data_IF_470737574037
#
_entry.id   IF_470737574037
#
_cell.length_a   1.000
_cell.length_b   1.000
_cell.length_c   1.000
_cell.angle_alpha   90.00
_cell.angle_beta   90.00
_cell.angle_gamma   90.00
#
_symmetry.space_group_name_H-M   'P 1'
#
loop_
_entity.id
_entity.type
_entity.pdbx_description
1 polymer ?
#
# COMPACT_ATOMS: atom_id res chain seq x y z
N UNK A 1 -56.06 21.89 6.45
CA UNK A 1 -55.21 23.14 6.78
C UNK A 1 -54.04 23.55 5.25
N UNK A 2 -54.50 24.45 4.32
CA UNK A 2 -53.85 25.07 3.25
C UNK A 2 -53.15 26.51 3.73
N UNK A 3 -52.22 27.11 3.03
CA UNK A 3 -51.52 27.08 1.95
C UNK A 3 -50.23 27.08 1.80
N UNK A 4 -49.20 26.02 0.80
CA UNK A 4 -48.08 26.92 0.43
C UNK A 4 -47.56 28.33 0.07
N UNK A 5 -46.25 28.15 0.46
CA UNK A 5 -45.25 29.22 -0.37
C UNK A 5 -44.20 28.57 0.25
N UNK A 6 -42.93 29.08 -0.63
CA UNK A 6 -41.97 29.26 -2.11
C UNK A 6 -40.96 29.12 -2.18
N UNK A 7 -40.35 28.22 -3.40
CA UNK A 7 -39.05 27.61 -3.56
C UNK A 7 -38.12 29.03 -3.58
N UNK A 8 -36.94 28.93 -3.06
CA UNK A 8 -36.00 29.34 -3.36
C UNK A 8 -34.73 28.97 -4.48
N UNK A 9 -34.68 29.03 -5.36
CA UNK A 9 -33.83 27.84 -6.11
C UNK A 9 -32.96 28.53 -6.13
N UNK A 10 -31.46 28.31 -5.73
CA UNK A 10 -30.39 29.03 -5.81
C UNK A 10 -29.74 28.57 -7.48
N UNK A 11 -29.46 29.35 -8.34
CA UNK A 11 -29.22 29.40 -9.41
C UNK A 11 -27.32 30.10 -9.85
N UNK A 12 -26.29 29.53 -10.10
CA UNK A 12 -25.18 30.54 -10.35
C UNK A 12 -25.54 31.55 -11.48
N UNK A 13 -24.37 32.76 -11.24
CA UNK A 13 -24.20 33.99 -11.78
C UNK A 13 -23.09 34.10 -12.55
N UNK A 14 -23.05 33.78 -13.68
CA UNK A 14 -21.97 33.97 -14.85
C UNK A 14 -21.43 35.03 -15.50
N UNK A 15 -20.69 35.51 -15.77
CA UNK A 15 -20.01 36.38 -17.08
C UNK A 15 -19.60 37.68 -16.61
N UNK A 16 -18.33 38.40 -17.24
CA UNK A 16 -18.28 39.99 -17.67
C UNK A 16 -17.03 40.14 -17.13
N UNK A 17 -15.29 40.08 -17.89
CA UNK A 17 -14.86 40.09 -18.99
C UNK A 17 -15.47 42.07 -18.80
N UNK A 18 -14.41 43.10 -18.72
CA UNK A 18 -13.27 43.50 -19.27
C UNK A 18 -12.48 45.28 -18.45
N UNK A 19 -11.65 44.78 -18.20
CA UNK A 19 -10.71 45.79 -19.17
C UNK A 19 -9.27 46.16 -18.59
N UNK A 20 -8.21 46.26 -19.03
CA UNK A 20 -6.72 46.74 -18.64
C UNK A 20 -6.20 46.52 -20.26
N UNK A 21 -5.54 47.56 -20.58
CA UNK A 21 -5.11 48.17 -21.50
C UNK A 21 -3.57 47.90 -22.01
N UNK A 22 -3.00 47.59 -22.68
CA UNK A 22 -1.75 47.46 -23.98
C UNK A 22 -0.07 48.14 -23.25
N UNK A 23 0.72 47.38 -23.50
CA UNK A 23 2.09 47.90 -23.85
C UNK A 23 3.36 47.29 -23.14
N UNK A 24 3.89 46.59 -23.93
CA UNK A 24 4.52 46.30 -24.95
C UNK A 24 5.71 45.22 -25.11
N UNK A 25 5.34 44.11 -26.59
CA UNK A 25 6.29 42.89 -26.80
C UNK A 25 8.07 43.72 -26.98
N UNK A 26 9.07 42.87 -26.81
CA UNK A 26 10.38 42.93 -27.75
C UNK A 26 11.50 42.70 -26.37
N UNK A 27 12.86 41.58 -26.40
CA UNK A 27 12.88 40.60 -27.65
C UNK A 27 13.83 39.90 -27.07
N UNK A 28 14.05 38.77 -28.04
CA UNK A 28 15.05 37.73 -28.09
C UNK A 28 15.85 37.81 -29.01
N UNK A 29 17.38 37.39 -28.98
CA UNK A 29 18.12 37.07 -29.43
C UNK A 29 19.20 38.45 -29.58
N UNK A 30 20.30 37.73 -29.17
CA UNK A 30 21.93 38.12 -29.28
C UNK A 30 22.23 38.39 -28.15
N UNK A 31 23.35 37.28 -27.23
CA UNK A 31 24.36 37.40 -27.70
C UNK A 31 25.24 36.12 -27.72
N UNK A 32 26.14 34.97 -28.58
CA UNK A 32 26.58 34.13 -28.67
C UNK A 32 28.21 34.94 -29.84
N UNK A 33 29.52 34.42 -29.34
CA UNK A 33 30.46 34.73 -30.39
C UNK A 33 30.79 36.33 -29.62
N UNK A 34 32.23 36.27 -29.10
CA UNK A 34 33.43 35.70 -29.76
C UNK A 34 34.02 35.49 -28.62
N UNK A 35 34.88 34.00 -28.79
CA UNK A 35 36.50 33.72 -27.78
C UNK A 35 37.49 34.06 -28.44
N UNK A 36 38.93 33.95 -27.03
CA UNK A 36 40.34 34.60 -27.85
C UNK A 36 40.20 35.81 -27.92
N UNK A 37 41.41 36.29 -26.63
CA UNK A 37 42.58 36.95 -26.16
C UNK A 37 42.72 37.27 -24.81
N UNK A 38 43.33 37.01 -24.07
CA UNK A 38 43.76 37.32 -22.92
C UNK A 38 44.09 38.24 -22.27
N UNK A 39 43.76 38.44 -21.14
CA UNK A 39 44.41 39.15 -19.47
C UNK A 39 44.37 38.30 -18.50
N UNK A 40 45.83 38.15 -17.94
CA UNK A 40 45.09 37.54 -16.42
C UNK A 40 44.88 38.46 -15.57
N UNK A 41 43.76 38.09 -15.10
CA UNK A 41 43.14 38.31 -14.01
C UNK A 41 43.13 37.47 -12.59
N UNK A 42 44.11 36.79 -11.60
CA UNK A 42 43.69 36.18 -10.79
C UNK A 42 42.93 36.97 -9.74
N UNK A 43 41.62 36.08 -9.63
CA UNK A 43 40.76 36.39 -8.96
C UNK A 43 40.26 34.78 -8.34
N UNK A 44 40.49 34.71 -6.88
CA UNK A 44 40.64 33.53 -6.25
C UNK A 44 39.28 33.23 -5.89
N UNK A 45 38.78 32.40 -7.46
CA UNK A 45 37.30 31.84 -6.89
C UNK A 45 37.22 31.05 -5.68
N UNK A 46 36.55 31.04 -5.08
CA UNK A 46 36.21 30.62 -3.61
C UNK A 46 35.43 29.61 -4.53
N UNK A 47 35.99 27.87 -4.24
CA UNK A 47 35.05 26.75 -4.74
C UNK A 47 33.79 27.04 -3.20
N UNK A 48 32.80 27.03 -3.92
CA UNK A 48 31.43 27.16 -3.24
C UNK A 48 30.96 25.56 -2.85
N UNK A 49 31.57 24.87 -2.07
CA UNK A 49 31.80 24.05 -1.81
C UNK A 49 29.97 23.23 -1.34
N UNK A 50 29.75 22.26 -2.08
CA UNK A 50 28.41 22.06 -2.63
C UNK A 50 27.86 20.51 -2.44
N UNK A 51 26.92 20.61 -1.42
CA UNK A 51 26.29 19.49 -1.17
C UNK A 51 25.67 18.75 -2.65
N UNK A 52 25.52 17.33 -2.57
CA UNK A 52 24.22 16.84 -3.82
C UNK A 52 23.60 16.23 -2.47
N UNK A 53 22.48 16.73 -2.96
CA UNK A 53 20.90 16.11 -2.62
C UNK A 53 19.52 15.64 -3.95
N UNK A 54 19.87 14.51 -3.74
CA UNK A 54 19.13 13.47 -4.43
C UNK A 54 17.60 13.45 -3.69
N UNK A 55 16.52 14.34 -4.51
CA UNK A 55 15.16 14.38 -4.19
C UNK A 55 14.47 12.41 -5.25
N UNK A 56 13.63 11.79 -4.18
CA UNK A 56 12.88 10.65 -5.49
C UNK A 56 11.92 11.17 -5.40
N UNK A 57 11.15 10.79 -6.49
CA UNK A 57 9.85 11.20 -6.78
C UNK A 57 9.50 12.77 -6.63
N UNK A 58 9.73 13.65 -7.59
CA UNK A 58 10.12 13.43 -9.09
C UNK A 58 11.53 13.23 -8.51
N UNK A 59 12.32 12.44 -9.51
CA UNK A 59 13.57 12.41 -8.86
C UNK A 59 14.79 13.67 -9.77
N UNK A 60 14.90 14.28 -9.09
CA UNK A 60 15.79 15.27 -8.69
C UNK A 60 16.93 15.88 -8.36
N UNK A 61 18.17 15.88 -8.68
CA UNK A 61 19.39 16.19 -8.29
C UNK A 61 19.37 18.01 -7.90
N UNK A 62 20.18 18.24 -7.15
CA UNK A 62 19.98 19.46 -6.66
C UNK A 62 21.75 19.78 -6.20
N UNK A 63 22.65 20.85 -6.26
CA UNK A 63 23.55 21.05 -5.53
C UNK A 63 23.30 22.39 -4.90
N UNK A 64 23.46 22.23 -3.38
CA UNK A 64 23.15 22.87 -2.62
C UNK A 64 24.07 23.23 -1.65
N UNK A 65 24.72 24.63 -1.51
CA UNK A 65 25.47 25.17 -0.28
C UNK A 65 25.64 24.61 1.37
N UNK A 66 26.74 24.10 1.72
CA UNK A 66 27.65 23.58 2.88
C UNK A 66 27.77 24.47 3.60
N UNK A 67 28.20 23.80 5.01
CA UNK A 67 27.54 23.31 5.37
C UNK A 67 26.54 23.57 5.98
N UNK A 68 25.35 22.91 6.42
CA UNK A 68 23.97 23.47 7.09
C UNK A 68 23.11 22.39 7.50
N UNK A 69 22.26 22.31 8.48
CA UNK A 69 21.15 21.55 9.25
C UNK A 69 20.46 21.25 8.03
N UNK A 70 20.18 20.02 7.95
CA UNK A 70 18.56 19.52 7.66
C UNK A 70 17.84 20.16 7.62
N UNK A 71 17.26 21.17 8.21
CA UNK A 71 16.30 21.87 8.46
C UNK A 71 16.50 23.12 7.72
N UNK A 72 17.20 23.22 7.73
CA UNK A 72 17.98 24.73 6.47
C UNK A 72 17.82 23.98 5.30
N UNK A 73 18.38 23.11 4.95
CA UNK A 73 18.51 22.38 3.55
C UNK A 73 17.17 22.30 3.16
N UNK A 74 16.11 21.43 4.09
CA UNK A 74 14.52 21.16 4.07
C UNK A 74 13.82 22.59 3.26
N UNK A 75 14.09 23.80 4.07
CA UNK A 75 13.70 25.02 3.84
C UNK A 75 13.86 25.68 2.39
N UNK A 76 15.18 26.03 2.38
CA UNK A 76 15.69 26.11 1.43
C UNK A 76 15.14 25.74 -0.12
N UNK A 77 14.60 23.79 -0.10
CA UNK A 77 14.77 22.83 -1.14
C UNK A 77 13.08 23.56 -1.18
N UNK A 78 12.14 24.29 -0.15
CA UNK A 78 10.58 24.40 -0.39
C UNK A 78 9.94 22.74 -0.01
N UNK A 79 10.58 22.55 0.99
CA UNK A 79 10.36 20.50 1.14
C UNK A 79 10.10 21.24 2.58
N UNK A 80 8.63 20.63 2.96
CA UNK A 80 7.89 20.00 4.35
C UNK A 80 8.91 19.06 4.77
N UNK A 81 9.58 19.58 6.59
CA UNK A 81 10.16 18.67 6.71
C UNK A 81 9.44 17.48 7.46
N UNK A 82 7.94 18.25 7.48
CA UNK A 82 7.11 16.52 8.03
C UNK A 82 6.63 15.44 6.59
N UNK A 83 7.31 15.75 5.38
CA UNK A 83 6.85 15.00 4.61
C UNK A 83 8.01 14.23 3.97
N UNK A 84 9.45 14.32 4.12
CA UNK A 84 10.30 13.75 3.59
C UNK A 84 11.36 12.85 4.72
N UNK A 85 12.13 11.77 4.45
CA UNK A 85 12.99 11.14 5.41
C UNK A 85 14.11 11.26 4.49
N UNK A 86 15.29 11.98 5.78
CA UNK A 86 16.64 12.48 4.90
C UNK A 86 17.60 11.15 5.21
N UNK A 87 18.03 10.73 4.39
CA UNK A 87 19.38 10.32 4.24
C UNK A 87 20.58 10.64 4.12
N UNK A 88 21.99 10.11 4.93
CA UNK A 88 23.12 10.89 4.84
C UNK A 88 24.50 9.45 4.88
N UNK A 89 24.64 9.03 3.79
CA UNK A 89 25.61 7.68 3.95
C UNK A 89 24.79 6.45 4.01
N UNK A 90 23.58 6.46 3.52
CA UNK A 90 22.98 5.40 3.50
C UNK A 90 22.43 5.29 5.78
N UNK A 91 22.38 6.41 6.03
CA UNK A 91 21.59 6.03 8.00
C UNK A 91 20.49 7.43 7.41
N UNK A 92 19.46 7.18 8.24
CA UNK A 92 18.68 8.36 8.67
C UNK A 92 19.17 9.12 9.92
N UNK A 93 18.92 10.32 9.09
CA UNK A 93 18.62 12.03 10.10
C UNK A 93 18.06 13.11 10.29
N UNK A 94 18.22 12.87 11.11
CA UNK A 94 17.09 14.26 11.47
C UNK A 94 17.27 15.90 11.44
N UNK A 95 16.13 16.41 11.40
CA UNK A 95 16.06 17.77 10.76
C UNK A 95 17.42 18.45 11.78
N UNK A 96 18.55 18.38 12.43
CA UNK A 96 19.41 19.38 13.31
C UNK A 96 20.41 19.04 13.36
N UNK A 97 20.63 17.60 11.87
CA UNK A 97 21.84 16.82 11.64
C UNK A 97 22.48 17.85 10.60
N UNK A 98 24.02 18.10 10.80
CA UNK A 98 24.69 19.23 10.47
C UNK A 98 24.75 18.18 9.19
N UNK A 99 24.91 18.16 7.93
CA UNK A 99 25.18 17.98 6.43
C UNK A 99 26.82 18.69 6.27
N UNK A 100 27.82 18.06 6.12
CA UNK A 100 28.64 18.29 5.66
C UNK A 100 28.86 19.06 4.03
N UNK A 101 30.13 19.83 3.90
CA UNK A 101 30.46 20.54 2.58
C UNK A 101 30.11 19.56 1.06
N UNK A 102 30.62 18.13 1.76
CA UNK A 102 30.58 17.34 0.08
C UNK A 102 29.69 15.97 0.62
N UNK A 103 28.44 16.53 1.67
CA UNK A 103 27.09 15.22 1.65
C UNK A 103 26.43 14.55 0.25
N UNK A 104 26.40 13.81 0.36
CA UNK A 104 25.35 13.10 -0.29
C UNK A 104 24.01 12.69 0.43
N UNK A 105 23.14 13.41 0.02
CA UNK A 105 21.63 13.32 0.66
C UNK A 105 20.87 12.64 -0.08
N UNK A 106 20.15 12.08 0.77
CA UNK A 106 19.19 11.70 -0.85
C UNK A 106 17.67 11.74 0.45
N UNK A 107 16.94 12.38 -0.31
CA UNK A 107 15.60 12.50 0.69
C UNK A 107 14.81 11.65 -0.27
N UNK A 108 13.77 11.37 1.09
CA UNK A 108 12.81 10.30 0.33
C UNK A 108 11.78 10.74 1.08
N UNK A 109 10.51 10.80 0.04
CA UNK A 109 8.88 11.20 0.66
C UNK A 109 8.76 10.02 1.57
N UNK A 110 8.41 11.03 2.74
CA UNK A 110 7.92 9.98 4.13
C UNK A 110 7.18 11.14 5.02
N UNK A 111 6.02 11.11 5.44
CA UNK A 111 5.47 12.11 6.15
C UNK A 111 5.98 11.97 7.72
N UNK A 112 5.78 13.29 8.19
CA UNK A 112 6.11 14.01 10.01
C UNK A 112 7.80 13.69 10.27
N UNK A 113 7.98 14.62 11.05
CA UNK A 113 7.27 15.24 11.51
C UNK A 113 8.30 15.83 13.21
N UNK A 114 8.64 17.61 13.65
CA UNK A 114 9.51 17.74 14.63
C UNK A 114 9.49 17.48 16.16
N UNK A 115 10.51 16.89 17.19
CA UNK A 115 11.35 18.25 17.26
C UNK A 115 12.56 17.64 17.95
N UNK A 116 14.14 18.06 17.54
CA UNK A 116 15.51 18.00 18.97
C UNK A 116 15.85 15.90 18.68
N UNK A 117 16.89 16.39 18.87
CA UNK A 117 17.33 14.92 19.21
C UNK A 117 16.45 14.58 20.41
N UNK A 118 15.13 13.63 20.10
CA UNK A 118 14.44 12.71 20.93
C UNK A 118 15.34 11.76 21.92
N UNK A 119 15.31 11.19 23.10
CA UNK A 119 15.72 10.30 23.58
C UNK A 119 14.74 9.06 22.69
N UNK A 120 15.10 8.18 22.80
CA UNK A 120 14.52 6.45 23.13
C UNK A 120 13.69 6.48 23.91
N UNK A 121 12.51 5.94 23.96
CA UNK A 121 11.31 5.84 24.91
C UNK A 121 11.27 4.20 24.86
N UNK A 122 12.53 3.61 24.04
CA UNK A 122 11.95 1.84 24.47
C UNK A 122 12.64 1.72 25.31
N UNK A 123 12.38 0.15 25.15
CA UNK A 123 13.41 -0.27 26.87
C UNK A 123 14.58 -1.58 26.37
N UNK A 124 15.46 -1.71 26.75
CA UNK A 124 16.68 -2.75 26.33
C UNK A 124 16.13 -4.09 26.95
N UNK A 125 16.53 -5.08 26.44
CA UNK A 125 16.60 -6.15 26.53
C UNK A 125 16.66 -6.89 28.12
N UNK A 126 17.51 -5.93 28.90
CA UNK A 126 17.57 -6.58 30.38
C UNK A 126 16.39 -5.26 31.26
N UNK A 127 15.35 -4.88 30.41
CA UNK A 127 14.27 -4.23 31.15
C UNK A 127 14.72 -2.86 31.74
N UNK A 128 15.99 -2.46 31.48
CA UNK A 128 16.30 -0.94 31.68
C UNK A 128 15.76 -0.16 30.53
N UNK A 129 15.67 1.62 30.69
CA UNK A 129 14.96 2.38 29.93
C UNK A 129 15.92 2.77 28.93
N UNK A 130 15.76 2.44 27.44
CA UNK A 130 16.80 2.87 26.44
C UNK A 130 16.97 4.54 26.58
N UNK A 131 17.99 4.88 26.18
CA UNK A 131 18.20 6.79 26.18
C UNK A 131 19.00 7.12 25.04
N UNK A 132 19.41 5.81 24.01
CA UNK A 132 20.00 6.36 22.75
C UNK A 132 19.54 6.96 21.98
N UNK A 133 20.12 7.71 21.04
CA UNK A 133 19.39 8.55 19.95
C UNK A 133 18.69 8.13 19.46
N UNK A 134 17.39 8.92 19.13
CA UNK A 134 15.86 8.28 18.52
C UNK A 134 16.35 8.48 17.05
N UNK A 135 15.85 7.33 16.03
CA UNK A 135 15.92 7.46 14.53
C UNK A 135 14.66 7.78 13.67
N UNK A 136 13.44 7.57 14.82
CA UNK A 136 11.99 7.60 14.51
C UNK A 136 11.21 8.45 15.42
N UNK A 137 10.25 9.28 15.29
CA UNK A 137 9.31 9.51 16.26
C UNK A 137 8.21 8.88 15.92
N UNK A 138 6.99 8.52 16.35
CA UNK A 138 5.57 7.94 16.36
C UNK A 138 4.58 9.30 17.46
N UNK A 139 4.17 10.39 16.43
CA UNK A 139 3.13 11.08 17.16
C UNK A 139 1.90 10.67 17.76
N UNK A 140 1.40 9.28 17.64
CA UNK A 140 0.15 8.94 17.97
C UNK A 140 0.55 8.22 18.90
N UNK A 141 1.87 7.64 19.33
CA UNK A 141 2.24 7.09 20.13
C UNK A 141 2.84 7.80 21.49
N UNK A 142 2.83 9.10 20.93
CA UNK A 142 3.73 10.14 21.72
C UNK A 142 5.06 9.74 22.21
N UNK A 143 5.97 8.76 21.05
CA UNK A 143 7.19 8.35 21.33
C UNK A 143 7.95 8.56 20.60
N UNK A 144 9.49 7.98 20.58
CA UNK A 144 10.55 7.97 19.86
C UNK A 144 11.07 7.00 20.04
N UNK A 145 11.98 6.27 19.02
CA UNK A 145 12.65 5.22 19.71
C UNK A 145 14.03 5.33 18.28
N UNK A 146 15.05 4.70 18.97
CA UNK A 146 16.33 4.43 18.43
C UNK A 146 15.70 3.09 17.55
N UNK A 147 16.69 3.32 16.51
CA UNK A 147 16.48 2.17 16.03
C UNK A 147 16.19 0.03 15.94
N UNK A 148 17.30 0.01 16.69
CA UNK A 148 16.65 -1.20 17.47
C UNK A 148 15.38 -1.36 18.14
N UNK A 149 14.80 -0.45 18.97
CA UNK A 149 13.62 -0.51 19.86
C UNK A 149 12.52 -0.22 18.89
N UNK A 150 12.74 0.59 17.82
CA UNK A 150 11.31 0.38 17.06
C UNK A 150 11.71 -0.77 16.29
N UNK A 151 12.14 -1.75 16.01
CA UNK A 151 12.36 -2.88 15.44
C UNK A 151 11.03 -4.07 16.26
N UNK A 152 11.68 -3.37 18.18
CA UNK A 152 11.07 -4.39 18.37
C UNK A 152 9.53 -3.51 19.05
N UNK A 153 9.20 -2.39 18.86
CA UNK A 153 7.88 -1.66 18.75
C UNK A 153 6.92 -2.75 17.75
N UNK A 154 7.92 -2.48 16.68
CA UNK A 154 6.87 -3.27 15.38
C UNK A 154 6.58 -4.32 15.74
N UNK A 155 7.93 -5.46 16.03
CA UNK A 155 7.41 -6.74 16.72
C UNK A 155 6.24 -7.19 17.06
N UNK A 156 6.15 -5.82 18.35
CA UNK A 156 4.79 -5.63 19.41
C UNK A 156 3.28 -5.26 19.27
N UNK A 157 3.28 -4.30 17.82
CA UNK A 157 2.43 -3.83 17.40
C UNK A 157 1.72 -5.06 16.40
N UNK A 158 2.69 -5.81 15.80
CA UNK A 158 2.23 -7.03 15.15
C UNK A 158 1.64 -8.31 16.05
N UNK A 159 2.21 -8.31 17.09
CA UNK A 159 2.15 -9.52 18.09
C UNK A 159 0.33 -8.93 18.54
N UNK A 160 -0.03 -7.93 19.17
CA UNK A 160 -0.75 -7.52 19.39
C UNK A 160 -1.86 -7.30 18.53
N UNK A 161 -1.71 -6.98 17.05
CA UNK A 161 -2.80 -7.57 16.62
C UNK A 161 -3.00 -9.24 15.98
N UNK A 162 -2.21 -9.77 15.99
CA UNK A 162 -2.33 -11.00 16.18
C UNK A 162 -2.92 -11.74 17.07
N UNK A 163 -2.85 -11.40 18.22
CA UNK A 163 -2.90 -11.81 19.39
C UNK A 163 -4.79 -11.77 19.53
N UNK A 164 -5.29 -10.03 19.31
CA UNK A 164 -6.34 -9.24 19.44
C UNK A 164 -7.50 -9.75 18.60
N UNK A 165 -6.84 -10.42 17.63
CA UNK A 165 -7.76 -11.08 16.45
C UNK A 165 -7.90 -12.28 15.95
N UNK A 166 -6.95 -13.05 17.10
CA UNK A 166 -6.32 -14.83 17.24
C UNK A 166 -6.43 -15.38 15.37
N UNK A 167 -5.75 -14.26 14.86
CA UNK A 167 -5.31 -14.06 13.39
C UNK A 167 -4.54 -15.23 13.19
N UNK A 168 -3.09 -15.64 13.79
CA UNK A 168 -2.32 -16.70 13.36
C UNK A 168 -2.01 -17.70 14.80
N UNK A 169 -1.62 -19.05 14.64
CA UNK A 169 -1.05 -19.53 15.95
C UNK A 169 0.81 -19.66 15.29
N UNK A 170 1.47 -20.51 16.01
CA UNK A 170 2.69 -20.74 15.67
C UNK A 170 2.61 -22.25 15.05
N UNK A 171 1.58 -23.55 15.01
CA UNK A 171 1.42 -24.37 14.31
C UNK A 171 0.77 -24.05 12.75
N UNK A 172 0.32 -22.78 12.69
CA UNK A 172 -0.69 -22.79 11.23
C UNK A 172 0.76 -22.41 10.47
N UNK A 173 0.75 -22.72 9.07
CA UNK A 173 1.56 -22.52 8.04
C UNK A 173 0.36 -21.01 6.87
N UNK A 174 1.85 -20.01 7.36
CA UNK A 174 1.24 -18.85 6.27
C UNK A 174 1.82 -18.50 5.11
N UNK A 175 0.98 -18.16 4.29
CA UNK A 175 1.45 -17.23 2.95
C UNK A 175 1.16 -16.06 3.07
N UNK A 176 2.69 -15.34 2.80
CA UNK A 176 1.95 -13.72 2.54
C UNK A 176 2.37 -13.39 1.14
N UNK A 177 0.98 -12.19 0.94
CA UNK A 177 0.95 -11.75 -0.60
C UNK A 177 1.57 -10.70 -0.97
N UNK A 178 3.02 -10.91 -1.96
CA UNK A 178 3.99 -10.09 -1.54
C UNK A 178 4.26 -9.05 -3.01
N UNK A 179 4.20 -8.24 -3.42
CA UNK A 179 4.44 -7.11 -4.04
C UNK A 179 5.35 -6.22 -4.43
N UNK A 180 6.19 -6.62 -3.72
CA UNK A 180 7.96 -6.16 -4.08
C UNK A 180 7.82 -4.52 -3.18
N UNK A 181 6.76 -4.33 -2.69
CA UNK A 181 6.71 -3.49 -2.15
C UNK A 181 6.63 -3.60 -0.68
N UNK A 182 6.65 -2.10 0.10
CA UNK A 182 7.32 -1.58 1.41
C UNK A 182 6.69 -2.96 2.09
N UNK A 183 5.24 -2.65 2.46
CA UNK A 183 4.76 -3.43 3.09
C UNK A 183 4.52 -4.61 3.24
N UNK A 184 4.30 -5.67 2.27
CA UNK A 184 4.22 -6.69 2.14
C UNK A 184 5.77 -7.60 2.38
N UNK A 185 6.70 -6.86 2.05
CA UNK A 185 8.01 -7.55 2.26
C UNK A 185 8.46 -7.16 3.82
N UNK A 186 8.45 -6.11 4.54
CA UNK A 186 8.20 -5.87 5.58
C UNK A 186 7.35 -7.03 6.79
N UNK A 187 5.91 -7.49 6.21
CA UNK A 187 5.03 -8.34 6.71
C UNK A 187 5.90 -9.75 6.50
N UNK A 188 6.33 -10.12 5.60
CA UNK A 188 7.08 -11.40 5.48
C UNK A 188 8.20 -11.07 6.44
N UNK A 189 8.95 -10.09 6.32
CA UNK A 189 10.07 -10.33 7.44
C UNK A 189 9.86 -10.27 8.78
N UNK A 190 8.93 -9.38 9.36
CA UNK A 190 8.62 -9.51 10.57
C UNK A 190 7.91 -10.60 10.98
N UNK A 191 7.10 -11.16 10.00
CA UNK A 191 7.01 -12.80 10.54
C UNK A 191 8.14 -13.91 10.46
N UNK A 192 8.46 -14.00 9.59
CA UNK A 192 9.69 -14.55 9.76
C UNK A 192 10.75 -14.66 10.74
N UNK A 193 10.97 -13.19 11.26
CA UNK A 193 12.06 -12.78 12.53
C UNK A 193 11.46 -13.04 13.75
N UNK A 194 9.65 -13.32 13.78
CA UNK A 194 9.17 -13.64 14.70
C UNK A 194 8.75 -15.33 14.88
N UNK A 195 9.26 -16.01 14.48
CA UNK A 195 9.42 -16.93 14.00
C UNK A 195 8.61 -18.38 13.87
N UNK A 196 7.51 -17.62 12.53
CA UNK A 196 6.45 -18.32 12.47
C UNK A 196 6.68 -18.69 10.91
N UNK A 197 5.75 -19.80 10.53
CA UNK A 197 6.38 -20.69 8.80
C UNK A 197 5.53 -19.48 8.36
N UNK A 198 6.22 -19.23 7.44
CA UNK A 198 5.62 -18.30 6.19
C UNK A 198 6.72 -18.18 4.94
N UNK A 199 5.86 -18.31 3.79
CA UNK A 199 6.19 -18.74 2.51
C UNK A 199 5.56 -16.97 1.90
N UNK A 200 6.37 -16.56 0.98
CA UNK A 200 5.92 -15.72 0.13
C UNK A 200 4.81 -15.87 -0.94
N UNK A 201 4.13 -15.20 -1.70
CA UNK A 201 3.68 -15.53 -2.71
C UNK A 201 3.58 -13.86 -3.90
N UNK A 202 4.01 -14.30 -5.28
CA UNK A 202 3.97 -13.65 -5.72
C UNK A 202 3.34 -13.99 -7.09
N UNK A 203 2.48 -12.59 -7.32
CA UNK A 203 1.56 -12.85 -9.02
C UNK A 203 2.01 -11.90 -9.90
N UNK A 204 2.33 -12.31 -10.62
CA UNK A 204 3.22 -11.29 -12.07
C UNK A 204 1.56 -10.93 -12.91
N UNK A 205 1.57 -9.88 -12.82
CA UNK A 205 0.00 -9.13 -13.89
C UNK A 205 -0.15 -8.66 -15.00
N UNK A 206 1.76 -8.93 -15.32
CA UNK A 206 2.01 -8.59 -16.70
C UNK A 206 2.11 -7.38 -17.11
N UNK A 207 2.23 -5.74 -16.21
CA UNK A 207 2.35 -4.94 -16.65
C UNK A 207 4.05 -4.26 -17.07
N UNK A 208 4.59 -4.91 -18.28
CA UNK A 208 6.01 -4.86 -18.19
C UNK A 208 6.67 -4.80 -17.32
N UNK A 209 7.96 -3.70 -17.87
CA UNK A 209 8.89 -3.46 -16.58
C UNK A 209 8.73 -3.31 -15.72
N UNK A 210 7.62 -2.69 -15.24
CA UNK A 210 7.30 -2.72 -13.44
C UNK A 210 6.91 -4.60 -12.94
N UNK A 211 6.18 -5.13 -13.53
CA UNK A 211 6.11 -6.41 -13.22
C UNK A 211 7.64 -7.21 -13.15
N UNK A 212 8.36 -6.96 -13.88
CA UNK A 212 9.56 -7.51 -13.87
C UNK A 212 10.28 -7.17 -13.18
N UNK A 213 10.49 -5.86 -12.06
CA UNK A 213 11.13 -5.12 -11.34
C UNK A 213 10.39 -5.64 -9.78
N UNK A 214 9.27 -5.73 -9.43
CA UNK A 214 8.43 -6.19 -8.52
C UNK A 214 8.38 -7.50 -8.29
N UNK A 215 9.04 -8.42 -9.27
CA UNK A 215 9.08 -9.60 -8.97
C UNK A 215 10.60 -9.81 -8.47
N UNK A 216 11.11 -8.77 -9.30
CA UNK A 216 12.96 -9.14 -9.14
C UNK A 216 13.71 -8.78 -7.68
N UNK A 217 12.52 -8.07 -7.02
CA UNK A 217 12.38 -7.07 -5.72
C UNK A 217 12.45 -8.48 -4.65
N UNK A 218 11.06 -9.18 -5.14
CA UNK A 218 10.61 -10.06 -3.89
C UNK A 218 11.67 -11.88 -3.80
N UNK A 219 12.25 -11.77 -5.38
CA UNK A 219 13.26 -12.71 -5.38
C UNK A 219 14.64 -13.05 -4.56
N UNK A 220 14.60 -11.43 -4.93
CA UNK A 220 15.73 -10.94 -4.23
C UNK A 220 15.78 -11.06 -2.91
N UNK A 221 14.49 -10.52 -2.17
CA UNK A 221 14.10 -10.48 -0.53
C UNK A 221 14.11 -12.12 -0.12
N UNK A 222 13.53 -13.30 -1.25
CA UNK A 222 13.50 -14.49 -0.52
C UNK A 222 14.78 -15.26 -0.46
N UNK A 223 15.91 -14.68 -1.80
CA UNK A 223 17.20 -15.36 -1.18
C UNK A 223 17.88 -14.87 -0.37
N UNK A 224 18.12 -13.60 -0.10
CA UNK A 224 18.49 -12.96 1.29
C UNK A 224 18.04 -13.59 2.68
N UNK A 225 16.88 -13.90 2.47
CA UNK A 225 16.38 -14.19 3.70
C UNK A 225 16.14 -16.10 4.02
N UNK A 226 16.65 -16.66 3.07
CA UNK A 226 16.73 -18.35 2.66
C UNK A 226 14.85 -18.24 2.59
N UNK A 227 14.02 -17.69 2.27
CA UNK A 227 12.72 -18.12 2.50
C UNK A 227 11.88 -18.66 1.21
N UNK A 228 10.92 -19.46 1.39
CA UNK A 228 10.72 -19.84 -0.08
C UNK A 228 9.32 -18.95 -1.13
N UNK A 229 9.46 -18.95 -1.92
CA UNK A 229 8.67 -17.85 -2.72
C UNK A 229 8.30 -18.76 -3.96
N UNK A 230 6.53 -18.35 -4.17
CA UNK A 230 6.22 -19.03 -4.89
C UNK A 230 5.80 -17.99 -5.94
N UNK A 231 6.18 -18.15 -7.19
CA UNK A 231 5.74 -17.13 -8.40
C UNK A 231 4.93 -18.15 -9.43
N UNK A 232 3.77 -17.02 -10.14
CA UNK A 232 2.82 -17.37 -10.80
C UNK A 232 2.45 -16.14 -11.96
N UNK A 233 2.37 -16.13 -12.86
CA UNK A 233 1.98 -15.45 -13.89
C UNK A 233 0.32 -15.57 -14.42
N UNK A 234 -0.53 -14.56 -14.01
CA UNK A 234 -1.57 -14.28 -14.67
C UNK A 234 -1.93 -14.48 -15.79
N UNK A 235 -0.63 -14.11 -16.66
CA UNK A 235 -0.99 -14.54 -18.43
C UNK A 235 -0.78 -16.09 -18.46
N UNK A 236 0.33 -16.75 -17.84
CA UNK A 236 0.75 -17.76 -18.17
C UNK A 236 -0.43 -18.86 -17.67
N UNK A 237 -1.07 -18.25 -16.55
CA UNK A 237 -2.24 -19.32 -15.48
C UNK A 237 -3.60 -19.32 -16.32
N UNK A 238 -3.79 -18.06 -16.53
CA UNK A 238 -5.30 -17.82 -17.25
C UNK A 238 -5.61 -17.06 -18.63
N UNK A 239 -4.42 -17.02 -18.78
CA UNK A 239 -4.65 -16.45 -21.28
C UNK A 239 -4.47 -15.12 -21.06
N UNK A 240 -4.71 -14.37 -19.75
CA UNK A 240 -4.94 -12.70 -19.79
C UNK A 240 -3.90 -12.11 -19.53
N UNK A 241 -3.33 -11.06 -19.32
CA UNK A 241 -2.86 -9.79 -18.38
C UNK A 241 -4.19 -8.16 -18.03
N UNK A 242 -3.30 -7.70 -16.77
CA UNK A 242 -4.19 -6.69 -16.58
C UNK A 242 -3.95 -5.69 -17.75
N UNK A 243 -3.17 -4.99 -18.47
CA UNK A 243 -2.89 -4.00 -19.75
C UNK A 243 -4.34 -4.81 -20.75
N UNK A 244 -3.93 -6.33 -21.00
CA UNK A 244 -5.04 -6.40 -22.27
C UNK A 244 -6.89 -5.96 -21.40
N UNK A 245 -6.54 -6.13 -20.07
CA UNK A 245 -8.24 -5.64 -19.56
C UNK A 245 -8.46 -3.87 -20.00
N UNK A 246 -7.50 -3.04 -20.26
CA UNK A 246 -7.33 -1.47 -20.22
C UNK A 246 -7.77 -1.56 -21.40
N UNK A 247 -7.74 -2.15 -22.53
CA UNK A 247 -8.33 -2.02 -24.04
C UNK A 247 -9.65 -1.71 -24.15
N UNK A 248 -10.65 -1.99 -22.90
CA UNK A 248 -11.72 -1.64 -22.54
C UNK A 248 -12.31 -0.97 -22.03
N UNK A 249 -12.26 0.35 -21.90
CA UNK A 249 -12.64 1.65 -21.47
C UNK A 249 -11.26 1.91 -20.27
N UNK A 250 -10.74 3.08 -20.09
CA UNK A 250 -10.02 3.36 -19.21
C UNK A 250 -10.22 3.23 -17.61
N UNK A 251 -11.59 2.76 -17.10
CA UNK A 251 -11.99 2.71 -16.05
C UNK A 251 -11.72 1.58 -15.50
N UNK A 252 -11.77 0.43 -15.94
CA UNK A 252 -11.91 -1.11 -15.61
C UNK A 252 -10.47 -1.84 -15.17
N UNK A 253 -9.49 -1.57 -14.94
CA UNK A 253 -8.06 -1.63 -14.97
C UNK A 253 -7.66 -2.16 -13.50
N UNK A 254 -7.72 -1.77 -12.52
CA UNK A 254 -8.04 -1.92 -11.22
C UNK A 254 -8.79 -3.08 -10.46
N UNK A 255 -10.09 -2.71 -11.14
CA UNK A 255 -11.43 -3.82 -10.58
C UNK A 255 -10.40 -4.97 -11.30
N UNK A 256 -10.17 -5.11 -11.95
CA UNK A 256 -9.72 -6.71 -12.84
C UNK A 256 -8.67 -7.26 -12.38
N UNK A 257 -7.49 -6.12 -11.82
CA UNK A 257 -6.17 -6.66 -11.25
C UNK A 257 -6.70 -7.04 -9.58
N UNK A 258 -7.42 -6.41 -8.78
CA UNK A 258 -8.17 -6.75 -7.63
C UNK A 258 -9.14 -7.95 -7.63
N UNK A 259 -9.55 -8.11 -8.37
CA UNK A 259 -10.18 -9.51 -8.79
C UNK A 259 -9.72 -10.85 -9.28
N UNK A 260 -8.74 -10.63 -10.02
CA UNK A 260 -7.28 -11.72 -9.89
C UNK A 260 -6.35 -11.74 -8.99
N UNK A 261 -6.24 -10.72 -8.27
CA UNK A 261 -5.00 -11.44 -7.17
C UNK A 261 -5.91 -11.80 -5.50
N UNK A 262 -7.19 -11.49 -5.86
CA UNK A 262 -7.93 -12.44 -4.77
C UNK A 262 -8.37 -13.46 -5.18
N UNK A 263 -8.57 -13.77 -5.98
CA UNK A 263 -9.20 -15.15 -7.05
C UNK A 263 -7.42 -16.04 -6.41
N UNK A 264 -6.41 -15.58 -7.44
CA UNK A 264 -5.28 -16.31 -7.41
C UNK A 264 -4.92 -16.41 -6.08
N UNK A 265 -4.57 -15.77 -5.48
CA UNK A 265 -4.08 -15.86 -4.06
C UNK A 265 -5.13 -16.92 -2.86
N UNK A 266 -6.53 -16.75 -3.23
CA UNK A 266 -6.76 -17.77 -2.55
C UNK A 266 -6.96 -19.16 -2.93
N UNK A 267 -6.78 -19.13 -4.17
CA UNK A 267 -6.43 -20.44 -4.85
C UNK A 267 -5.26 -20.95 -4.70
N UNK A 268 -4.21 -20.51 -4.48
CA UNK A 268 -2.96 -20.95 -4.31
C UNK A 268 -2.61 -21.42 -2.91
N UNK A 269 -3.65 -20.44 -1.67
CA UNK A 269 -3.25 -20.94 -0.17
C UNK A 269 -3.87 -22.50 -0.07
N UNK A 270 -4.40 -22.77 -1.06
CA UNK A 270 -5.62 -23.76 -0.91
C UNK A 270 -4.74 -24.82 -1.60
N UNK A 271 -4.42 -24.56 -2.56
CA UNK A 271 -3.80 -25.57 -3.63
C UNK A 271 -2.09 -26.32 -2.67
N UNK A 272 -1.51 -25.12 -2.39
CA UNK A 272 -0.54 -25.47 -1.67
C UNK A 272 -0.33 -25.85 -0.28
N UNK A 273 -2.24 -25.99 0.47
CA UNK A 273 -2.20 -26.26 1.71
C UNK A 273 -1.82 -25.36 2.83
N UNK A 274 -1.56 -23.79 2.81
CA UNK A 274 -2.26 -22.91 3.94
C UNK A 274 -3.40 -22.81 4.20
N UNK A 275 -2.64 -22.16 5.76
CA UNK A 275 -3.87 -22.67 6.48
C UNK A 275 -3.90 -20.67 7.02
N UNK A 276 -3.11 -20.18 6.95
CA UNK A 276 -3.50 -18.54 6.78
C UNK A 276 -2.95 -17.56 5.70
N UNK A 277 -3.99 -16.87 5.33
CA UNK A 277 -3.19 -15.87 3.90
C UNK A 277 -2.46 -14.16 5.08
N UNK A 278 -1.62 -13.73 4.79
CA UNK A 278 -1.33 -12.68 5.20
C UNK A 278 -1.34 -11.34 4.31
N UNK A 279 -2.36 -10.37 4.55
CA UNK A 279 -1.21 -9.19 3.78
C UNK A 279 -1.03 -8.22 4.33
N UNK A 280 0.02 -7.31 3.38
CA UNK A 280 0.75 -6.29 4.39
C UNK A 280 -0.54 -4.94 3.59
N UNK A 281 -1.54 -4.90 4.60
CA UNK A 281 -2.19 -3.67 4.28
C UNK A 281 -2.31 -3.07 5.71
N UNK A 282 -2.30 -1.91 5.92
CA UNK A 282 -1.32 -1.00 7.08
C UNK A 282 -2.69 -0.41 7.48
N UNK A 283 -2.57 0.38 8.68
CA UNK A 283 -3.27 1.74 9.38
C UNK A 283 -4.16 2.60 8.03
N UNK A 284 -2.99 3.31 7.25
CA UNK A 284 -3.84 3.98 6.39
C UNK A 284 -4.71 3.49 5.12
N UNK A 285 -4.20 2.42 5.00
CA UNK A 285 -4.92 1.54 3.99
C UNK A 285 -6.53 1.53 4.47
N UNK A 286 -6.45 0.71 5.67
CA UNK A 286 -7.64 0.28 6.12
C UNK A 286 -8.27 1.51 6.58
N UNK A 287 -8.26 2.77 7.41
CA UNK A 287 -8.11 3.36 7.46
C UNK A 287 -9.03 4.96 6.04
N UNK A 288 -8.35 4.53 5.15
CA UNK A 288 -8.59 4.81 3.89
C UNK A 288 -9.76 4.48 2.90
N UNK A 289 -9.81 3.36 3.43
CA UNK A 289 -10.98 2.24 2.67
C UNK A 289 -12.51 2.98 3.39
N UNK A 290 -12.09 2.82 4.95
CA UNK A 290 -12.79 2.75 5.51
C UNK A 290 -13.51 4.54 5.69
N UNK A 291 -13.11 5.74 5.35
CA UNK A 291 -13.06 6.89 4.99
C UNK A 291 -14.17 6.66 3.67
N UNK A 292 -13.68 6.06 2.42
CA UNK A 292 -14.17 6.15 0.71
C UNK A 292 -15.81 4.87 1.14
N UNK A 293 -15.39 4.07 2.29
CA UNK A 293 -16.62 3.58 2.10
C UNK A 293 -17.89 4.53 2.87
N UNK A 294 -17.49 5.04 4.14
CA UNK A 294 -18.46 5.65 4.58
C UNK A 294 -18.74 6.83 4.10
N UNK A 295 -18.31 7.59 3.22
CA UNK A 295 -18.62 8.86 2.41
C UNK A 295 -19.37 8.79 1.55
N UNK A 296 -19.54 7.07 0.81
CA UNK A 296 -20.10 6.82 -0.31
C UNK A 296 -21.33 5.51 0.17
N UNK A 297 -21.65 5.80 1.48
CA UNK A 297 -22.36 4.62 2.22
C UNK A 297 -22.89 3.29 1.56
N UNK A 298 -21.36 2.80 1.96
CA UNK A 298 -21.23 1.58 1.37
C UNK A 298 -21.51 0.75 2.38
N UNK A 299 -22.20 0.84 2.62
CA UNK A 299 -22.69 -0.38 4.35
C UNK A 299 -22.62 -1.67 3.85
N UNK A 300 -23.21 -2.29 2.63
CA UNK A 300 -22.30 -3.87 2.31
C UNK A 300 -20.81 -4.16 2.53
N UNK A 301 -19.80 -2.69 2.41
CA UNK A 301 -18.78 -3.30 2.34
C UNK A 301 -17.95 -2.83 3.81
N UNK A 302 -18.99 -1.96 4.65
CA UNK A 302 -18.86 -1.89 6.17
C UNK A 302 -19.01 -2.97 6.61
N UNK A 303 -19.76 -3.55 6.79
CA UNK A 303 -20.01 -4.50 6.82
C UNK A 303 -18.95 -5.87 7.10
N UNK A 304 -18.22 -5.88 5.69
CA UNK A 304 -17.14 -6.73 5.44
C UNK A 304 -15.92 -6.35 5.58
N UNK A 305 -15.69 -4.85 6.19
CA UNK A 305 -14.29 -4.39 6.56
C UNK A 305 -14.26 -5.42 8.21
N UNK A 306 -13.28 -5.88 7.89
CA UNK A 306 -12.11 -6.86 8.53
C UNK A 306 -10.81 -6.67 8.66
N UNK A 307 -10.22 -6.90 9.74
CA UNK A 307 -8.68 -7.47 9.76
C UNK A 307 -8.18 -8.66 9.98
N UNK A 308 -9.32 -9.25 10.20
CA UNK A 308 -9.37 -11.04 10.11
C UNK A 308 -10.45 -11.59 9.38
N UNK A 309 -10.26 -12.39 8.45
CA UNK A 309 -11.99 -13.33 7.76
C UNK A 309 -11.41 -14.24 8.28
N UNK A 310 -12.39 -15.59 8.46
CA UNK A 310 -12.39 -16.71 9.18
C UNK A 310 -12.21 -17.20 7.55
N UNK A 311 -11.88 -18.34 7.69
CA UNK A 311 -11.78 -19.89 6.65
C UNK A 311 -13.31 -19.95 6.50
N UNK A 312 -13.81 -19.79 5.47
CA UNK A 312 -15.30 -20.66 5.34
C UNK A 312 -15.07 -22.08 4.00
N UNK A 313 -16.04 -22.82 4.25
CA UNK A 313 -16.36 -23.65 2.94
C UNK A 313 -17.66 -23.48 2.60
N UNK A 314 -17.93 -23.80 1.21
CA UNK A 314 -18.93 -23.56 0.39
C UNK A 314 -19.84 -25.16 0.87
N UNK A 315 -21.06 -24.78 1.21
CA UNK A 315 -22.01 -25.47 1.47
C UNK A 315 -22.33 -26.62 0.34
N UNK A 316 -22.02 -27.64 0.46
CA UNK A 316 -22.12 -29.32 -0.12
C UNK A 316 -20.87 -29.75 -0.90
N UNK A 317 -20.34 -30.71 -0.64
CA UNK A 317 -19.84 -31.97 -0.94
C UNK A 317 -18.93 -32.93 -0.19
N UNK A 318 -18.99 -33.28 0.90
CA UNK A 318 -18.55 -33.73 2.19
C UNK A 318 -18.07 -32.67 3.47
N UNK A 319 -19.21 -32.28 3.84
CA UNK A 319 -18.54 -31.77 5.04
C UNK A 319 -18.16 -33.03 6.38
N UNK A 320 -17.08 -32.97 6.94
CA UNK A 320 -16.83 -33.35 7.82
C UNK A 320 -17.89 -33.15 8.99
N UNK A 321 -18.62 -34.22 9.36
CA UNK A 321 -19.36 -33.75 10.65
C UNK A 321 -18.53 -33.06 11.74
N UNK A 322 -18.91 -32.21 12.18
CA UNK A 322 -18.46 -31.51 13.82
C UNK A 322 -18.99 -32.64 14.69
N UNK A 323 -17.82 -33.32 15.27
CA UNK A 323 -17.60 -34.99 16.22
C UNK A 323 -16.21 -35.32 16.01
N UNK A 324 -15.50 -35.07 15.63
CA UNK A 324 -14.11 -35.95 16.06
C UNK A 324 -12.68 -35.12 16.51
N UNK A 325 -12.71 -35.11 17.76
CA UNK A 325 -11.07 -34.23 17.86
C UNK A 325 -9.57 -34.89 17.37
N UNK A 326 -9.90 -35.39 16.27
CA UNK A 326 -9.10 -36.21 15.36
C UNK A 326 -7.62 -35.59 14.78
N UNK A 327 -6.67 -35.90 14.90
CA UNK A 327 -5.60 -35.07 14.44
C UNK A 327 -5.51 -35.27 12.88
N UNK A 328 -5.45 -34.01 12.53
CA UNK A 328 -5.73 -33.46 10.89
C UNK A 328 -4.41 -33.57 10.45
N UNK A 329 -3.34 -34.47 11.05
CA UNK A 329 -1.75 -34.81 10.50
C UNK A 329 -1.95 -35.30 9.20
N UNK A 330 -2.87 -36.57 8.83
CA UNK A 330 -2.85 -36.95 7.89
C UNK A 330 -3.48 -36.62 6.04
N UNK A 331 -3.96 -36.43 6.10
CA UNK A 331 -4.48 -35.34 4.62
C UNK A 331 -4.24 -34.47 4.35
N UNK A 332 -3.26 -34.25 3.54
CA UNK A 332 -2.28 -33.26 2.80
C UNK A 332 -2.27 -33.07 1.57
N UNK A 333 -2.84 -34.00 0.85
CA UNK A 333 -2.56 -34.77 -0.82
C UNK A 333 -3.94 -33.96 -1.66
N UNK A 334 -4.83 -34.00 -0.78
CA UNK A 334 -6.15 -33.28 -1.73
C UNK A 334 -6.35 -31.64 -1.82
N UNK A 335 -7.16 -31.04 -2.87
CA UNK A 335 -7.21 -29.53 -3.22
C UNK A 335 -8.26 -29.04 -1.72
N UNK A 336 -7.62 -28.18 -1.39
CA UNK A 336 -8.91 -27.67 0.13
C UNK A 336 -9.76 -27.13 -1.38
N UNK A 337 -10.93 -27.26 -0.29
CA UNK A 337 -11.74 -26.36 -0.80
C UNK A 337 -11.89 -24.94 0.23
N UNK A 338 -12.82 -24.10 -0.61
CA UNK A 338 -13.16 -22.84 0.51
C UNK A 338 -12.41 -21.65 0.17
N UNK A 339 -12.79 -20.84 1.33
CA UNK A 339 -11.89 -19.15 1.47
C UNK A 339 -10.83 -19.80 2.28
N UNK A 340 -9.77 -18.89 2.25
CA UNK A 340 -8.66 -19.33 2.84
C UNK A 340 -8.89 -17.99 4.12
N UNK A 341 -7.94 -18.07 5.55
CA UNK A 341 -8.34 -17.15 6.61
C UNK A 341 -7.45 -16.26 6.22
N UNK A 342 -7.93 -15.06 5.79
CA UNK A 342 -6.97 -13.81 5.64
C UNK A 342 -7.08 -13.11 6.78
N UNK A 343 -5.76 -12.12 7.06
CA UNK A 343 -5.42 -11.24 8.38
C UNK A 343 -4.71 -10.05 7.82
N UNK A 344 -4.66 -9.23 8.30
CA UNK A 344 -4.02 -8.22 8.08
C UNK A 344 -2.92 -7.91 9.11
N UNK A 345 -1.60 -7.92 9.83
CA UNK A 345 -1.46 -8.40 11.07
C UNK A 345 -0.42 -6.80 11.07
N UNK A 346 -0.91 -5.76 10.05
CA UNK A 346 -0.16 -4.65 9.58
C UNK A 346 -1.01 -3.32 9.77
N UNK A 347 -2.12 -3.75 9.93
CA UNK A 347 -3.43 -2.57 10.47
C UNK A 347 -3.34 -1.81 11.42
N UNK A 348 -2.48 -2.16 12.18
CA UNK A 348 -1.78 -1.11 13.52
C UNK A 348 -0.71 -0.14 13.15
N UNK A 349 -0.01 -0.54 12.14
CA UNK A 349 1.22 0.26 11.65
C UNK A 349 0.81 1.15 10.62
N UNK A 350 1.43 2.38 10.71
CA UNK A 350 1.23 3.58 9.68
C UNK A 350 2.34 3.43 8.35
N UNK A 351 1.91 3.53 7.37
CA UNK A 351 3.44 3.68 6.44
C UNK A 351 4.16 4.09 6.33
N UNK A 352 4.15 5.04 7.29
CA UNK A 352 5.51 5.29 7.72
C UNK A 352 6.34 4.71 8.56
N UNK A 353 5.70 4.13 9.87
CA UNK A 353 6.07 2.41 9.87
C UNK A 353 6.84 1.74 9.60
N UNK A 354 6.13 1.22 8.16
CA UNK A 354 6.54 0.01 7.78
C UNK A 354 7.56 0.89 6.59
N UNK A 355 7.89 2.11 6.21
CA UNK A 355 8.55 2.47 5.40
C UNK A 355 10.33 2.15 6.44
N UNK A 356 10.13 3.09 7.37
CA UNK A 356 10.97 2.95 8.38
C UNK A 356 11.20 1.81 8.56
N UNK A 357 10.77 1.02 9.11
CA UNK A 357 11.07 -0.57 8.81
C UNK A 357 12.08 -0.80 8.08
N UNK A 358 11.86 -0.83 7.06
CA UNK A 358 12.50 -1.32 5.85
C UNK A 358 14.04 -0.59 5.59
N UNK A 359 14.07 0.28 5.91
CA UNK A 359 15.15 1.16 5.98
C UNK A 359 15.97 0.41 6.70
N UNK A 360 15.48 0.46 8.25
CA UNK A 360 16.26 0.22 9.47
C UNK A 360 16.97 -1.72 9.25
N UNK A 361 15.85 -2.27 8.86
CA UNK A 361 16.10 -3.73 8.27
C UNK A 361 17.15 -3.99 7.40
N UNK A 362 17.06 -2.81 5.94
CA UNK A 362 18.17 -2.98 4.75
C UNK A 362 17.44 -3.57 3.55
N UNK A 363 15.72 -3.65 3.83
CA UNK A 363 14.72 -4.28 2.68
C UNK A 363 15.06 -2.82 1.80
N UNK A 364 15.20 -3.83 0.87
CA UNK A 364 14.83 -2.93 -0.54
C UNK A 364 13.94 -3.59 -1.41
N UNK A 365 12.86 -2.29 -1.91
CA UNK A 365 12.21 -2.50 -2.47
C UNK A 365 11.29 -1.71 -3.99
N UNK A 366 10.72 -2.03 -3.90
CA UNK A 366 10.27 -0.76 -5.16
C UNK A 366 9.26 0.12 -4.73
N UNK A 367 10.20 1.53 -4.88
CA UNK A 367 9.71 2.47 -4.75
C UNK A 367 8.62 3.54 -5.90
N UNK A 368 8.42 2.90 -6.85
CA UNK A 368 7.44 3.11 -8.35
C UNK A 368 6.40 2.91 -8.17
N UNK A 369 5.25 3.65 -8.41
CA UNK A 369 3.50 3.39 -8.49
C UNK A 369 3.45 2.97 -9.51
N UNK A 370 2.52 1.62 -9.24
CA UNK A 370 2.02 1.26 -10.43
C UNK A 370 1.51 2.27 -11.81
N UNK A 371 2.10 2.53 -12.74
CA UNK A 371 1.45 2.73 -13.85
C UNK A 371 0.08 3.06 -14.20
N UNK A 372 -0.44 2.33 -13.94
CA UNK A 372 -1.99 2.28 -13.72
C UNK A 372 -3.16 2.78 -12.57
N UNK A 373 -1.92 3.61 -11.45
CA UNK A 373 -2.75 4.10 -10.49
C UNK A 373 -3.41 5.44 -10.45
N UNK A 374 -3.00 5.81 -11.81
CA UNK A 374 -3.43 7.58 -11.86
C UNK A 374 -5.17 7.41 -11.83
N UNK A 375 -5.80 8.65 -10.79
CA UNK A 375 -6.69 8.99 -10.60
C UNK A 375 -7.10 7.87 -9.43
N UNK A 376 -6.97 7.41 -9.07
CA UNK A 376 -7.31 5.81 -7.96
C UNK A 376 -7.60 7.54 -6.49
N UNK A 377 -8.90 7.05 -6.27
CA UNK A 377 -9.52 8.09 -5.37
C UNK A 377 -9.30 7.32 -3.92
N UNK A 378 -8.22 6.35 -3.70
CA UNK A 378 -7.92 6.32 -2.29
C UNK A 378 -6.55 6.95 -1.65
N UNK A 379 -5.42 7.30 -3.10
CA UNK A 379 -4.71 8.88 -2.51
C UNK A 379 -5.45 9.69 -2.02
N UNK A 380 -6.30 10.01 -2.68
CA UNK A 380 -6.85 11.15 -1.74
C UNK A 380 -7.65 10.94 -0.57
N UNK A 381 -7.86 10.05 -0.25
CA UNK A 381 -8.41 9.31 1.20
C UNK A 381 -7.31 9.69 1.83
N UNK A 382 -6.00 8.76 1.76
CA UNK A 382 -5.08 8.90 2.36
C UNK A 382 -4.24 10.59 2.58
N UNK A 383 -4.41 11.64 1.67
CA UNK A 383 -3.86 13.10 1.72
C UNK A 383 -4.90 13.36 3.00
N UNK A 384 -6.42 13.55 2.90
CA UNK A 384 -7.55 14.05 3.77
C UNK A 384 -6.75 13.41 5.51
N UNK A 385 -6.89 12.44 5.62
CA UNK A 385 -6.46 11.63 6.76
C UNK A 385 -5.09 11.80 7.68
N UNK A 386 -3.86 12.05 6.18
CA UNK A 386 -2.71 12.38 6.74
C UNK A 386 -2.53 13.86 7.33
N UNK A 387 -3.80 15.02 6.28
CA UNK A 387 -3.69 16.44 6.64
C UNK A 387 -4.09 16.52 8.27
N UNK A 388 -5.70 15.18 8.45
CA UNK A 388 -6.20 15.58 9.81
C UNK A 388 -5.00 14.78 10.77
N UNK A 389 -4.53 13.92 10.58
CA UNK A 389 -3.50 13.36 11.58
C UNK A 389 -2.30 14.16 12.02
N UNK A 390 -1.78 14.97 10.95
CA UNK A 390 -0.79 15.95 11.32
C UNK A 390 -0.95 16.77 12.74
N UNK A 391 -2.45 17.30 12.66
CA UNK A 391 -3.12 18.34 13.79
C UNK A 391 -3.90 17.34 14.61
N UNK A 392 -3.89 16.08 14.79
CA UNK A 392 -4.76 15.57 15.46
C UNK A 392 -4.51 13.73 15.45
N UNK A 393 -2.67 13.83 16.34
CA UNK A 393 -2.07 12.59 16.04
C UNK A 393 -3.24 11.19 16.97
N UNK A 394 -3.15 10.57 16.26
CA UNK A 394 -4.21 9.14 16.91
C UNK A 394 -5.06 8.99 15.94
N UNK A 395 -5.57 9.52 14.43
CA UNK A 395 -7.29 10.31 14.50
C UNK A 395 -7.07 8.73 13.43
N UNK A 396 -6.26 8.43 12.54
CA UNK A 396 -6.42 7.48 11.78
C UNK A 396 -7.16 6.01 12.69
N UNK A 397 -5.92 5.44 13.93
CA UNK A 397 -6.20 4.60 14.52
C UNK A 397 -7.50 4.10 15.37
N UNK A 398 -7.93 5.87 15.80
CA UNK A 398 -9.01 5.74 16.64
C UNK A 398 -10.44 5.57 15.67
N UNK A 399 -10.55 6.42 14.57
CA UNK A 399 -11.50 5.73 13.40
C UNK A 399 -11.33 4.57 13.21
N UNK A 400 -10.55 3.80 12.89
CA UNK A 400 -10.57 2.31 12.18
C UNK A 400 -10.72 1.59 13.62
N UNK A 401 -9.96 1.75 15.07
CA UNK A 401 -9.94 0.70 15.82
C UNK A 401 -11.48 0.64 16.49
N UNK A 402 -12.03 2.02 16.80
CA UNK A 402 -13.59 2.58 17.54
C UNK A 402 -14.60 2.05 15.91
N UNK A 403 -14.23 1.89 14.64
CA UNK A 403 -15.04 1.11 13.89
C UNK A 403 -15.22 -0.33 14.54
N UNK A 404 -14.14 -1.05 14.43
CA UNK A 404 -13.82 -2.08 14.06
C UNK A 404 -14.49 -2.79 15.84
N UNK A 405 -14.10 -2.00 16.84
CA UNK A 405 -14.51 -2.30 18.32
C UNK A 405 -15.81 -2.44 18.40
N UNK A 406 -16.58 -1.26 18.18
CA UNK A 406 -17.71 -0.48 18.71
C UNK A 406 -18.46 -0.33 17.39
N UNK A 407 -18.34 0.19 16.19
CA UNK A 407 -19.40 0.56 15.46
C UNK A 407 -19.91 -0.75 14.22
N UNK A 408 -18.99 -1.52 13.85
CA UNK A 408 -19.14 -2.27 12.82
C UNK A 408 -20.36 -3.35 13.02
N UNK A 409 -20.59 -4.36 13.81
CA UNK A 409 -21.19 -5.36 14.35
C UNK A 409 -22.42 -4.55 15.08
N UNK A 410 -22.45 -3.39 15.25
CA UNK A 410 -23.50 -2.82 15.83
C UNK A 410 -24.28 -2.21 15.47
N UNK A 411 -23.80 -1.36 13.63
CA UNK A 411 -24.88 -0.62 12.83
C UNK A 411 -24.68 -0.82 11.82
N UNK A 412 -23.50 -2.26 11.15
CA UNK A 412 -23.69 -3.00 9.75
C UNK A 412 -23.20 -4.62 9.99
N UNK A 413 -24.40 -5.07 10.50
CA UNK A 413 -23.95 -6.54 10.94
C UNK A 413 -23.71 -7.14 9.48
N UNK A 414 -23.38 -8.37 9.51
CA UNK A 414 -23.20 -9.13 8.05
C UNK A 414 -24.54 -9.64 7.54
N UNK A 415 -25.28 -9.83 8.44
CA UNK A 415 -26.89 -10.64 8.13
C UNK A 415 -27.61 -8.95 7.01
N UNK A 416 -26.79 -7.63 6.82
CA UNK A 416 -27.56 -6.59 6.51
C UNK A 416 -27.14 -6.70 4.84
N UNK A 417 -25.73 -7.53 4.78
CA UNK A 417 -25.08 -8.05 3.52
C UNK A 417 -25.24 -8.79 2.46
N UNK A 418 -24.68 -9.14 1.38
CA UNK A 418 -24.44 -10.29 0.73
C UNK A 418 -23.43 -11.35 1.36
N UNK A 419 -23.20 -11.06 2.40
CA UNK A 419 -22.04 -11.60 3.23
C UNK A 419 -23.18 -13.09 3.70
N UNK A 420 -24.46 -12.72 3.82
CA UNK A 420 -24.96 -14.28 4.19
C UNK A 420 -25.88 -15.33 3.04
N UNK A 421 -25.32 -14.73 1.78
CA UNK A 421 -25.40 -15.44 0.80
C UNK A 421 -24.70 -16.92 0.81
N UNK A 422 -25.54 -17.87 0.50
CA UNK A 422 -24.76 -19.13 0.43
C UNK A 422 -23.89 -19.60 -0.62
N UNK A 423 -22.36 -19.88 0.06
CA UNK A 423 -21.73 -19.96 -1.19
C UNK A 423 -21.71 -21.29 -1.21
N UNK A 424 -21.67 -21.84 -2.99
CA UNK A 424 -21.34 -22.74 -3.44
C UNK A 424 -20.47 -22.92 -4.23
N UNK A 425 -19.75 -23.83 -4.75
CA UNK A 425 -19.22 -24.18 -5.53
C UNK A 425 -19.04 -23.09 -7.38
N UNK A 426 -18.14 -22.62 -8.12
CA UNK A 426 -18.29 -22.40 -9.33
C UNK A 426 -18.07 -23.46 -10.26
N UNK A 427 -19.26 -23.62 -11.01
CA UNK A 427 -19.32 -25.24 -12.10
C UNK A 427 -18.43 -24.61 -13.09
N UNK A 428 -17.32 -23.66 -13.12
CA UNK A 428 -16.19 -23.73 -14.07
C UNK A 428 -14.62 -23.70 -13.32
N UNK A 429 -14.50 -23.73 -12.32
CA UNK A 429 -13.65 -23.81 -11.30
C UNK A 429 -13.29 -24.09 -9.80
N UNK A 430 -14.67 -24.40 -9.48
CA UNK A 430 -15.16 -25.01 -8.44
C UNK A 430 -15.03 -24.19 -6.96
N UNK A 431 -14.13 -22.97 -7.19
CA UNK A 431 -14.07 -21.72 -6.31
C UNK A 431 -15.27 -21.31 -5.94
N UNK A 432 -15.37 -21.19 -4.58
CA UNK A 432 -16.84 -20.15 -3.89
C UNK A 432 -17.31 -19.18 -4.25
N UNK A 433 -18.87 -18.89 -4.97
CA UNK A 433 -19.32 -17.80 -5.41
C UNK A 433 -20.40 -17.84 -4.92
N UNK A 434 -20.74 -16.57 -4.30
CA UNK A 434 -23.08 -17.04 -4.26
C UNK A 434 -23.81 -17.36 -4.93
N UNK A 435 -24.45 -17.79 -4.34
CA UNK A 435 -25.71 -18.80 -4.99
C UNK A 435 -26.60 -17.99 -5.94
N UNK A 436 -26.51 -18.26 -7.18
CA UNK A 436 -27.66 -17.35 -8.25
C UNK A 436 -29.02 -17.37 -7.48
N UNK A 437 -29.96 -16.41 -7.20
CA UNK A 437 -31.54 -16.39 -7.46
C UNK A 437 -32.01 -17.20 -8.73
N UNK A 438 -31.73 -17.15 -9.34
CA UNK A 438 -32.59 -17.53 -11.19
C UNK A 438 -32.16 -19.02 -10.98
N UNK A 439 -31.75 -19.62 -10.24
CA UNK A 439 -31.11 -21.12 -9.98
C UNK A 439 -29.99 -21.36 -11.20
N UNK A 440 -29.95 -20.41 -11.98
CA UNK A 440 -28.80 -21.35 -13.21
C UNK A 440 -27.41 -21.81 -12.56
N UNK A 441 -26.28 -22.39 -13.11
CA UNK A 441 -25.31 -22.85 -12.50
C UNK A 441 -24.39 -21.42 -12.16
N UNK A 442 -24.19 -21.35 -10.77
CA UNK A 442 -23.38 -20.75 -9.92
C UNK A 442 -21.94 -20.05 -10.61
N UNK A 443 -21.16 -19.31 -11.66
CA UNK A 443 -20.11 -18.83 -12.12
C UNK A 443 -19.45 -18.03 -10.87
N UNK A 444 -18.24 -18.03 -11.05
CA UNK A 444 -17.96 -16.77 -9.97
C UNK A 444 -17.32 -15.68 -10.74
N UNK A 445 -17.44 -14.33 -10.64
CA UNK A 445 -16.86 -13.19 -11.09
C UNK A 445 -15.50 -13.19 -11.50
N UNK A 446 -15.04 -14.00 -11.02
CA UNK A 446 -13.33 -14.52 -11.99
C UNK A 446 -13.86 -14.93 -13.43
N UNK A 447 -14.17 -16.15 -12.96
CA UNK A 447 -14.63 -17.02 -14.58
C UNK A 447 -15.75 -15.88 -15.80
N UNK A 448 -16.25 -15.33 -15.32
CA UNK A 448 -17.04 -14.35 -16.13
C UNK A 448 -16.41 -13.14 -16.34
N UNK A 449 -15.28 -12.62 -15.76
CA UNK A 449 -14.25 -11.95 -16.31
C UNK A 449 -13.17 -12.48 -16.87
N UNK A 450 -12.82 -13.81 -16.92
CA UNK A 450 -11.35 -14.12 -17.74
C UNK A 450 -12.02 -14.04 -19.28
N UNK A 451 -13.48 -15.36 -19.31
CA UNK A 451 -14.34 -15.49 -20.57
C UNK A 451 -14.18 -13.90 -21.51
N UNK A 452 -14.71 -12.82 -20.78
CA UNK A 452 -14.17 -11.68 -21.18
C UNK A 452 -13.64 -11.31 -21.56
N UNK A 453 -12.29 -11.41 -21.26
CA UNK A 453 -10.96 -10.96 -21.78
C UNK A 453 -10.26 -11.99 -22.62
N UNK A 454 -10.54 -12.76 -22.82
CA UNK A 454 -10.05 -14.22 -23.51
C UNK A 454 -10.78 -13.79 -25.09
N UNK A 455 -12.13 -13.89 -25.13
CA UNK A 455 -12.75 -13.02 -26.65
C UNK A 455 -12.10 -11.53 -26.91
N UNK A 456 -11.45 -11.15 -25.96
CA UNK A 456 -10.92 -9.50 -26.60
C UNK A 456 -10.05 -10.06 -27.20
N UNK A 457 -9.17 -11.03 -26.39
CA UNK A 457 -7.77 -11.67 -27.08
C UNK A 457 -7.81 -12.40 -28.06
N UNK A 458 -9.06 -12.87 -28.15
CA UNK A 458 -9.10 -13.60 -29.62
C UNK A 458 -9.59 -12.49 -30.73
N UNK A 459 -10.33 -11.91 -30.68
CA UNK A 459 -10.79 -10.73 -31.65
C UNK A 459 -10.36 -9.96 -32.34
N UNK A 460 -8.83 -9.77 -31.53
CA UNK A 460 -7.78 -8.79 -31.98
C UNK A 460 -8.25 -7.32 -32.22
N UNK A 461 -7.25 -6.28 -32.41
CA UNK A 461 -7.06 -4.70 -32.45
C UNK A 461 -8.55 -4.40 -33.35
N UNK A 462 -8.90 -5.04 -34.06
CA UNK A 462 -9.96 -4.86 -35.40
C UNK A 462 -11.33 -5.03 -35.30
N UNK A 463 -11.83 -5.90 -34.01
CA UNK A 463 -13.27 -6.09 -34.07
C UNK A 463 -13.96 -4.70 -33.53
N UNK A 464 -13.13 -4.36 -32.23
CA UNK A 464 -14.00 -2.76 -31.78
C UNK A 464 -14.53 -1.47 -32.65
N UNK A 465 -14.15 -1.50 -34.39
CA UNK A 465 -14.44 -0.62 -34.62
C UNK A 465 -15.81 -1.11 -35.74
N UNK A 466 -16.58 -2.14 -34.97
CA UNK A 466 -17.64 -2.98 -36.05
C UNK A 466 -18.73 -3.02 -34.97
N UNK A 467 -18.99 -2.56 -34.23
CA UNK A 467 -19.90 -2.92 -33.22
C UNK A 467 -20.94 -1.00 -32.60
N UNK A 468 -20.37 -0.35 -33.73
CA UNK A 468 -20.96 0.98 -33.57
C UNK A 468 -21.87 1.43 -35.36
N UNK A 469 -22.40 0.87 -35.67
CA UNK A 469 -23.15 0.86 -37.27
C UNK A 469 -24.15 0.06 -36.63
#
# INVERSE_FOLDING_TARGET
MPPLRSSTVWRPASSAWTTAPHSLRASVVAVLAVLMTGSVGRCAGRLVASMKVTRRNPDQTHEVTGPKPVGELLAELEINPETVLVIHGGTLVTRDHVLPHEAEVEIRSVISGGAGPARCHGTREDGSRCRETAVIEIAWHNSAFCAACFVEHVRAQVRKAIDGHDMVSYDDTIVVAVSGGKDSLALWDVLLDMGYRVDGFYLGLGIGAYSDRSRAACEAFAAARGATLHVRDLAADFGFDVPTASRDDGRATCGVCGLSKRYAFNRVALEEGYDVMATGHNLDDEASQLLGNLLRWQTAFLSRQDVALPASQPAGNDAPTAGDGGDHSQDRGGSRRGLAKKVKPFYRLGERETAAYCLIKGIDYIVEECPLVAGNTVLRYKDALNGIEAHSPGTKAQFLFGFLDRARDAHFPAEASDAGAELVGCGECDMPTPRPSDGRPAVCAFCRTRRRMLRLVDDGPGAAGRRSA
#
